data_IF_095093722104
#
_entry.id   IF_095093722104
#
_cell.length_a   1.000
_cell.length_b   1.000
_cell.length_c   1.000
_cell.angle_alpha   90.00
_cell.angle_beta   90.00
_cell.angle_gamma   90.00
#
_symmetry.space_group_name_H-M   'P 1'
#
loop_
_entity.id
_entity.type
_entity.pdbx_description
1 polymer ?
#
# COMPACT_ATOMS: atom_id res chain seq x y z
N UNK A 1 18.09 9.43 7.00
CA UNK A 1 18.02 8.22 6.50
C UNK A 1 19.38 7.84 6.34
N UNK A 2 19.85 7.99 6.29
CA UNK A 2 21.70 7.48 6.08
C UNK A 2 22.18 7.30 7.76
N UNK A 3 21.64 8.62 8.64
CA UNK A 3 22.31 7.64 9.86
C UNK A 3 21.44 6.99 10.55
N UNK A 4 20.15 6.64 10.49
CA UNK A 4 19.35 5.65 10.98
C UNK A 4 19.68 4.08 10.49
N UNK A 5 19.86 4.11 8.59
CA UNK A 5 20.94 2.99 8.27
C UNK A 5 21.94 2.61 8.91
N UNK A 6 22.71 3.24 9.17
CA UNK A 6 24.32 3.23 10.12
C UNK A 6 23.97 3.12 11.45
N UNK A 7 23.13 2.77 11.58
CA UNK A 7 22.62 2.02 13.83
C UNK A 7 21.97 1.00 13.17
N UNK A 8 20.82 0.86 12.41
CA UNK A 8 20.28 -0.33 11.61
C UNK A 8 21.32 -1.60 11.38
N UNK A 9 22.08 -1.14 10.67
CA UNK A 9 22.85 -2.23 10.49
C UNK A 9 24.28 -2.45 11.44
N UNK A 10 24.44 -1.47 12.91
CA UNK A 10 25.42 -1.93 13.59
C UNK A 10 24.37 -2.80 14.55
N UNK A 11 23.19 -3.27 14.63
CA UNK A 11 22.26 -3.99 15.30
C UNK A 11 22.48 -5.62 14.60
N UNK A 12 22.92 -5.76 13.50
CA UNK A 12 22.71 -7.27 12.24
C UNK A 12 23.90 -7.80 12.80
N UNK A 13 24.07 -9.37 13.21
CA UNK A 13 25.10 -9.75 13.70
C UNK A 13 25.74 -10.44 11.63
N UNK A 14 26.73 -10.72 11.72
CA UNK A 14 27.38 -11.21 10.52
C UNK A 14 28.30 -10.33 10.13
N UNK A 15 28.94 -10.91 8.70
CA UNK A 15 29.96 -10.46 7.99
C UNK A 15 29.10 -8.90 7.10
N UNK A 16 29.91 -7.43 7.71
CA UNK A 16 29.89 -6.42 7.09
C UNK A 16 30.33 -6.01 5.81
N UNK A 17 30.38 -6.83 5.04
CA UNK A 17 31.04 -6.15 4.11
C UNK A 17 30.09 -5.46 3.08
N UNK A 18 29.15 -5.46 2.95
CA UNK A 18 27.92 -4.74 3.02
C UNK A 18 28.09 -2.92 3.15
N UNK A 19 28.60 -2.86 4.65
CA UNK A 19 28.68 -1.72 4.87
C UNK A 19 30.06 -0.81 3.73
N UNK A 20 31.10 -1.94 3.94
CA UNK A 20 32.49 -1.41 3.15
C UNK A 20 32.12 -0.86 1.78
N UNK A 21 31.16 -1.35 1.07
CA UNK A 21 30.65 -1.27 -0.66
C UNK A 21 29.98 0.33 -0.21
N UNK A 22 28.77 0.39 0.87
CA UNK A 22 28.13 1.24 1.20
C UNK A 22 28.90 2.60 1.26
N UNK A 23 30.36 2.47 2.21
CA UNK A 23 31.28 3.52 2.54
C UNK A 23 31.53 3.99 1.25
N UNK A 24 32.02 3.13 0.34
CA UNK A 24 32.72 3.50 -1.13
C UNK A 24 31.73 4.22 -2.13
N UNK A 25 30.19 3.92 -1.65
CA UNK A 25 29.31 4.26 -3.04
C UNK A 25 29.19 6.07 -2.17
N UNK A 26 29.43 5.78 -0.80
CA UNK A 26 29.40 7.43 0.10
C UNK A 26 30.64 8.48 -0.69
N UNK A 27 31.82 7.97 -1.02
CA UNK A 27 33.11 8.40 -1.24
C UNK A 27 33.03 8.63 -3.16
N UNK A 28 33.06 7.93 -3.87
CA UNK A 28 33.39 7.81 -4.91
C UNK A 28 31.95 8.09 -5.40
N UNK A 29 32.40 8.99 -7.20
CA UNK A 29 31.56 9.79 -8.23
C UNK A 29 31.30 8.47 -9.00
N UNK A 30 31.54 7.70 -9.18
CA UNK A 30 31.19 6.60 -10.67
C UNK A 30 31.57 5.33 -9.98
N UNK A 31 30.05 4.12 -11.05
CA UNK A 31 30.26 3.25 -10.23
C UNK A 31 31.23 2.11 -10.79
N UNK A 32 32.25 2.70 -11.91
CA UNK A 32 33.03 1.79 -12.08
C UNK A 32 34.14 1.92 -11.10
N UNK A 33 34.48 3.10 -10.34
CA UNK A 33 35.41 3.16 -9.41
C UNK A 33 34.56 2.51 -8.06
N UNK A 34 33.80 2.51 -7.92
CA UNK A 34 33.45 1.59 -6.55
C UNK A 34 33.90 0.39 -6.78
N UNK A 35 33.46 -0.28 -8.23
CA UNK A 35 33.39 -1.48 -8.34
C UNK A 35 35.17 -1.81 -8.02
N UNK A 36 36.13 -0.60 -9.07
CA UNK A 36 37.48 -1.43 -8.70
C UNK A 36 37.77 -1.02 -7.47
N UNK A 37 37.56 -0.08 -6.57
CA UNK A 37 38.31 0.08 -5.29
C UNK A 37 37.53 -1.49 -4.07
N UNK A 38 36.36 -2.11 -4.85
CA UNK A 38 35.55 -2.71 -3.97
C UNK A 38 36.68 -4.36 -4.43
N UNK A 39 36.64 -4.33 -5.97
CA UNK A 39 37.16 -5.50 -6.25
C UNK A 39 39.01 -6.09 -6.08
N UNK A 40 40.08 -4.85 -5.51
CA UNK A 40 41.38 -5.07 -5.00
C UNK A 40 41.00 -6.04 -3.67
N UNK A 41 39.76 -5.82 -3.07
CA UNK A 41 39.75 -6.70 -1.51
C UNK A 41 39.06 -7.69 -1.59
N UNK A 42 37.92 -8.24 -2.65
CA UNK A 42 37.16 -8.82 -2.65
C UNK A 42 36.65 -9.83 -3.52
N UNK A 43 37.22 -9.63 -4.86
CA UNK A 43 36.96 -10.58 -6.06
C UNK A 43 35.76 -9.50 -6.68
N UNK A 44 35.16 -9.95 -8.36
CA UNK A 44 34.42 -10.06 -8.89
C UNK A 44 32.54 -10.29 -8.45
N UNK A 45 32.91 -12.16 -8.17
CA UNK A 45 31.54 -12.66 -7.26
C UNK A 45 31.39 -12.02 -6.64
N UNK A 46 32.10 -11.57 -5.07
CA UNK A 46 32.22 -10.73 -3.80
C UNK A 46 31.18 -9.69 -4.01
N UNK A 47 31.18 -9.20 -5.74
CA UNK A 47 30.83 -7.68 -5.49
C UNK A 47 29.09 -7.56 -5.76
N UNK A 48 28.69 -8.57 -6.35
CA UNK A 48 27.95 -8.63 -6.91
C UNK A 48 26.85 -9.14 -5.42
N UNK A 49 27.45 -10.17 -5.30
CA UNK A 49 26.84 -10.70 -3.72
C UNK A 49 26.91 -9.50 -2.48
N UNK A 50 27.64 -9.00 -2.47
CA UNK A 50 27.62 -7.42 -1.25
C UNK A 50 26.49 -6.47 -2.06
N UNK A 51 26.27 -5.76 -3.21
CA UNK A 51 25.13 -5.63 -3.83
C UNK A 51 23.83 -6.10 -3.61
N UNK A 52 23.61 -6.99 -3.38
CA UNK A 52 22.06 -7.75 -3.49
C UNK A 52 22.03 -7.81 -1.77
N UNK A 53 23.12 -8.08 -1.16
CA UNK A 53 22.97 -8.23 0.31
C UNK A 53 22.66 -6.48 0.61
N UNK A 54 23.36 -5.42 0.61
CA UNK A 54 23.64 -3.96 0.67
C UNK A 54 21.49 -3.47 0.46
N UNK A 55 21.52 -4.12 -0.89
CA UNK A 55 20.52 -3.45 -1.52
C UNK A 55 19.30 -4.39 -0.39
N UNK A 56 19.23 -5.40 -0.07
CA UNK A 56 18.21 -6.12 1.00
C UNK A 56 18.05 -5.47 2.66
N UNK A 57 19.14 -5.06 3.39
CA UNK A 57 19.87 -4.52 4.55
C UNK A 57 19.09 -3.60 4.09
N UNK A 58 19.08 -2.24 3.47
CA UNK A 58 18.52 -1.03 2.79
C UNK A 58 17.19 -1.34 2.80
N UNK A 59 16.75 -1.60 1.93
CA UNK A 59 15.21 -1.80 1.87
C UNK A 59 14.44 -2.24 3.43
N UNK A 60 15.35 -3.51 3.66
CA UNK A 60 14.55 -4.02 4.82
C UNK A 60 14.93 -2.71 6.40
N UNK A 61 15.79 -1.59 6.36
CA UNK A 61 15.60 -0.33 6.86
C UNK A 61 14.67 0.26 6.78
N UNK A 62 14.63 0.68 5.38
CA UNK A 62 13.26 1.40 5.08
C UNK A 62 12.19 1.19 5.17
N UNK A 63 11.87 0.12 5.13
CA UNK A 63 10.47 -0.36 5.74
C UNK A 63 10.19 -0.17 7.24
N UNK A 64 11.25 -0.75 8.12
CA UNK A 64 11.66 -0.24 9.38
C UNK A 64 11.46 1.31 9.48
N UNK A 65 11.74 1.88 9.09
CA UNK A 65 11.83 3.82 9.17
C UNK A 65 10.73 3.98 9.32
N UNK A 66 9.61 3.80 7.63
CA UNK A 66 8.36 3.92 7.22
C UNK A 66 7.31 3.53 8.45
N UNK A 67 7.89 2.32 8.55
CA UNK A 67 6.46 1.73 9.58
C UNK A 67 6.13 2.26 10.32
N UNK A 68 6.54 3.30 10.82
CA UNK A 68 6.31 4.32 12.30
C UNK A 68 5.37 5.41 11.88
N UNK A 69 5.80 5.98 10.75
CA UNK A 69 5.25 7.04 9.77
C UNK A 69 4.07 6.92 8.99
N UNK A 70 4.07 5.95 8.24
CA UNK A 70 3.16 5.09 7.30
C UNK A 70 2.03 4.88 7.64
N UNK A 71 0.75 5.32 7.26
CA UNK A 71 -0.15 4.67 8.12
C UNK A 71 -0.75 3.53 7.38
N UNK A 72 -0.72 3.28 6.40
CA UNK A 72 -0.80 1.53 5.77
C UNK A 72 0.18 0.68 5.99
N UNK A 73 1.63 1.07 6.30
CA UNK A 73 2.50 0.15 7.16
C UNK A 73 1.83 0.02 8.33
N UNK A 74 0.88 0.88 9.04
CA UNK A 74 0.99 0.96 10.97
C UNK A 74 -0.48 0.18 10.79
N UNK A 75 -1.43 0.16 9.61
CA UNK A 75 -2.60 -0.98 9.65
C UNK A 75 -2.25 -2.65 9.26
N UNK A 76 -1.23 -2.59 8.11
CA UNK A 76 -0.68 -3.71 7.84
C UNK A 76 0.21 -4.54 8.75
N UNK A 77 0.81 -3.97 9.79
CA UNK A 77 1.59 -4.70 10.92
C UNK A 77 0.42 -4.99 11.84
N UNK A 78 -0.48 -4.06 11.99
CA UNK A 78 -1.89 -4.87 13.44
C UNK A 78 -2.42 -5.78 12.53
N UNK A 79 -2.69 -5.74 11.51
CA UNK A 79 -3.17 -7.10 11.06
C UNK A 79 -1.91 -8.36 10.80
N UNK A 80 -0.81 -7.98 10.55
CA UNK A 80 0.04 -9.17 11.04
C UNK A 80 0.13 -9.46 12.20
N UNK A 81 -0.09 -8.73 13.38
CA UNK A 81 -0.28 -8.69 14.55
C UNK A 81 -1.10 -9.83 15.29
N UNK A 82 -2.41 -9.32 14.52
CA UNK A 82 -3.81 -9.94 14.89
C UNK A 82 -3.70 -11.50 14.19
N UNK A 83 -3.39 -11.71 12.79
CA UNK A 83 -3.25 -13.15 12.71
C UNK A 83 -1.85 -14.01 13.16
N UNK A 84 -1.12 -13.35 13.86
CA UNK A 84 -0.10 -13.94 15.40
C UNK A 84 -0.91 -15.08 16.43
N UNK A 85 -1.63 -13.54 16.49
CA UNK A 85 -2.61 -13.73 18.06
C UNK A 85 -3.70 -14.80 17.71
N UNK A 86 -3.95 -14.90 16.62
CA UNK A 86 -5.32 -15.85 16.30
C UNK A 86 -4.49 -17.37 16.27
N UNK A 87 -3.34 -17.53 15.40
CA UNK A 87 -2.34 -18.76 15.34
C UNK A 87 -2.39 -19.22 16.59
N UNK A 88 -1.86 -18.05 17.56
CA UNK A 88 -1.55 -18.74 18.82
C UNK A 88 -2.37 -18.81 19.56
N UNK A 89 -3.93 -19.11 18.94
CA UNK A 89 -5.54 -19.54 20.29
C UNK A 89 -5.68 -18.30 20.83
N UNK A 90 -5.39 -17.01 20.70
CA UNK A 90 -5.69 -15.51 21.62
C UNK A 90 -6.63 -14.91 20.63
N UNK A 91 -7.39 -15.23 20.90
CA UNK A 91 -8.69 -14.71 19.61
C UNK A 91 -9.13 -13.58 20.35
N UNK A 92 -9.43 -13.35 21.55
CA UNK A 92 -9.39 -11.97 22.09
C UNK A 92 -8.67 -10.83 21.31
N UNK A 93 -7.06 -10.61 21.77
CA UNK A 93 -6.59 -10.02 21.84
C UNK A 93 -6.93 -9.93 19.98
N UNK A 94 -6.73 -10.70 19.30
CA UNK A 94 -6.41 -10.99 17.69
C UNK A 94 -7.52 -9.46 17.00
N UNK A 95 -9.05 -9.92 18.06
CA UNK A 95 -10.29 -9.43 17.70
C UNK A 95 -9.73 -7.72 18.19
N UNK A 96 -8.78 -7.32 19.22
CA UNK A 96 -8.83 -6.23 19.62
C UNK A 96 -7.74 -5.21 18.86
N UNK A 97 -6.67 -6.05 18.03
CA UNK A 97 -5.69 -5.61 17.30
C UNK A 97 -6.27 -5.21 15.44
N UNK A 98 -7.67 -6.32 15.34
CA UNK A 98 -8.77 -5.90 14.24
C UNK A 98 -9.31 -4.41 14.07
N UNK A 99 -9.59 -4.06 15.34
CA UNK A 99 -10.70 -3.62 15.77
C UNK A 99 -9.91 -2.08 15.73
N UNK A 100 -8.55 -1.77 16.42
CA UNK A 100 -7.25 -1.17 16.22
C UNK A 100 -6.99 -1.00 14.51
N UNK A 101 -6.69 -1.81 13.85
CA UNK A 101 -6.46 -1.34 12.44
C UNK A 101 -8.05 -0.79 11.72
N UNK A 102 -9.12 -1.52 12.19
CA UNK A 102 -9.89 -1.29 11.55
C UNK A 102 -10.24 0.65 11.86
N UNK A 103 -10.04 0.87 13.24
CA UNK A 103 -10.44 2.02 13.18
C UNK A 103 -9.70 3.11 12.97
N UNK A 104 -8.21 2.94 12.10
CA UNK A 104 -7.09 3.51 11.55
C UNK A 104 -7.68 3.67 9.73
N UNK A 105 -8.23 2.77 9.59
CA UNK A 105 -8.33 2.57 7.86
C UNK A 105 -9.43 3.11 8.17
N UNK A 106 -10.93 3.53 8.55
CA UNK A 106 -12.12 4.42 8.27
C UNK A 106 -11.49 5.49 8.83
N UNK A 107 -10.27 6.04 9.64
CA UNK A 107 -10.34 7.47 9.76
C UNK A 107 -9.26 8.23 8.74
N UNK A 108 -8.50 7.00 8.33
CA UNK A 108 -7.42 7.88 7.14
C UNK A 108 -8.46 6.88 5.74
N UNK A 109 -9.26 6.94 5.62
CA UNK A 109 -10.36 6.44 4.56
C UNK A 109 -9.68 5.57 3.48
N UNK A 110 -9.18 4.64 4.27
CA UNK A 110 -8.21 3.54 3.47
C UNK A 110 -9.02 2.31 3.03
N UNK A 111 -10.34 2.66 2.38
CA UNK A 111 -11.34 1.53 2.34
C UNK A 111 -10.95 0.00 1.54
N UNK A 112 -9.69 -0.27 0.51
CA UNK A 112 -9.62 -1.24 0.36
C UNK A 112 -9.19 -1.96 1.76
N UNK A 113 -7.66 -1.37 2.55
CA UNK A 113 -7.93 -1.99 3.78
C UNK A 113 -8.78 -2.14 4.81
N UNK A 114 -9.79 -1.60 4.70
CA UNK A 114 -11.03 -1.46 5.40
C UNK A 114 -11.24 -2.61 5.23
N UNK A 115 -12.02 -3.20 3.89
CA UNK A 115 -12.91 -4.11 3.51
C UNK A 115 -11.90 -5.24 3.64
N UNK A 116 -10.94 -5.58 3.64
CA UNK A 116 -9.57 -6.33 3.74
C UNK A 116 -10.13 -6.92 5.42
N UNK A 117 -9.90 -6.12 6.55
CA UNK A 117 -9.85 -6.20 7.90
C UNK A 117 -11.51 -6.62 8.17
N UNK A 118 -12.50 -6.12 7.80
CA UNK A 118 -13.94 -6.60 8.02
C UNK A 118 -13.71 -8.19 7.09
N UNK A 119 -13.35 -8.39 6.03
CA UNK A 119 -13.61 -10.11 5.97
C UNK A 119 -12.22 -11.08 6.75
N UNK A 120 -11.34 -10.45 7.70
CA UNK A 120 -10.48 -11.20 8.58
C UNK A 120 -11.34 -11.35 9.79
N UNK A 121 -11.96 -10.41 10.16
CA UNK A 121 -13.37 -9.90 11.24
C UNK A 121 -14.40 -11.26 11.10
N UNK A 122 -14.67 -11.42 10.01
CA UNK A 122 -15.82 -12.26 10.18
C UNK A 122 -14.82 -13.98 9.80
N UNK A 123 -13.87 -13.79 9.42
CA UNK A 123 -13.44 -15.31 9.17
C UNK A 123 -13.00 -15.94 10.69
N UNK A 124 -12.33 -14.83 11.48
CA UNK A 124 -11.82 -15.29 12.89
C UNK A 124 -13.04 -15.78 13.50
N UNK A 125 -14.58 -14.56 13.58
CA UNK A 125 -15.83 -15.32 13.98
C UNK A 125 -16.39 -16.27 13.67
N UNK A 126 -15.95 -16.95 12.32
CA UNK A 126 -16.74 -18.20 11.90
C UNK A 126 -15.59 -19.34 12.38
N UNK A 127 -14.14 -19.25 12.64
CA UNK A 127 -13.41 -19.72 13.48
C UNK A 127 -13.60 -20.38 14.87
N UNK A 128 -14.32 -18.89 15.25
CA UNK A 128 -14.74 -18.90 17.12
C UNK A 128 -15.86 -19.80 16.97
N UNK A 129 -16.79 -20.74 16.20
CA UNK A 129 -18.24 -20.89 16.02
C UNK A 129 -19.05 -19.47 16.32
N UNK A 130 -18.94 -18.58 16.10
CA UNK A 130 -19.65 -17.01 16.62
C UNK A 130 -19.75 -16.69 17.71
N UNK A 131 -19.01 -17.44 18.82
CA UNK A 131 -19.45 -17.08 20.12
C UNK A 131 -19.67 -16.12 20.71
N UNK A 132 -20.77 -15.86 21.22
CA UNK A 132 -21.05 -14.96 22.10
C UNK A 132 -21.75 -13.60 20.99
N UNK A 133 -22.17 -14.45 19.67
CA UNK A 133 -22.81 -13.35 19.11
C UNK A 133 -24.18 -13.70 18.53
N UNK A 134 -25.18 -12.50 18.41
CA UNK A 134 -26.34 -13.38 17.93
C UNK A 134 -26.24 -13.09 16.16
N UNK A 135 -27.44 -13.75 15.82
CA UNK A 135 -27.61 -13.92 14.40
C UNK A 135 -27.40 -12.20 13.90
N UNK A 136 -29.02 -11.21 14.48
CA UNK A 136 -28.72 -9.92 14.06
C UNK A 136 -27.38 -8.93 14.00
N UNK A 137 -26.30 -9.38 14.81
CA UNK A 137 -24.94 -8.43 15.04
C UNK A 137 -24.03 -9.47 13.78
N UNK A 138 -24.37 -10.68 13.44
CA UNK A 138 -23.93 -11.15 12.45
C UNK A 138 -24.27 -11.02 11.09
N UNK A 139 -25.62 -10.36 10.68
CA UNK A 139 -26.50 -9.74 9.61
C UNK A 139 -25.54 -7.93 9.34
N UNK A 140 -26.08 -7.31 10.50
CA UNK A 140 -24.88 -6.25 10.48
C UNK A 140 -23.91 -6.07 9.90
N UNK A 141 -22.70 -7.10 10.37
CA UNK A 141 -21.25 -7.26 10.21
C UNK A 141 -21.74 -7.81 8.46
N UNK A 142 -22.25 -8.41 8.31
CA UNK A 142 -22.44 -8.93 6.42
C UNK A 142 -22.82 -7.12 5.92
N UNK A 143 -23.99 -6.69 6.43
CA UNK A 143 -24.45 -5.59 5.95
C UNK A 143 -23.13 -4.56 5.40
N UNK A 144 -22.56 -4.10 6.63
CA UNK A 144 -21.09 -3.18 6.67
C UNK A 144 -20.20 -3.81 5.68
N UNK A 145 -19.88 -5.30 5.58
CA UNK A 145 -19.01 -5.63 4.46
C UNK A 145 -19.68 -5.36 2.83
N UNK A 146 -20.85 -5.37 2.67
CA UNK A 146 -21.62 -5.08 1.02
C UNK A 146 -21.45 -3.25 0.94
N UNK A 147 -21.29 -2.78 2.32
CA UNK A 147 -21.64 -1.35 1.96
C UNK A 147 -19.49 -0.57 1.75
N UNK A 148 -19.09 -1.66 2.35
CA UNK A 148 -17.83 -1.09 1.68
C UNK A 148 -17.57 -1.40 0.80
N UNK A 149 -17.71 -2.53 0.58
CA UNK A 149 -17.47 -3.15 -1.35
C UNK A 149 -18.29 -2.49 -2.47
N UNK A 150 -19.87 -1.58 -2.21
CA UNK A 150 -20.40 -1.10 -2.96
C UNK A 150 -19.36 0.85 -3.16
N UNK A 151 -18.47 0.93 -1.97
CA UNK A 151 -17.53 2.00 -1.81
C UNK A 151 -16.46 1.77 -2.50
N UNK A 152 -15.72 1.27 -2.90
CA UNK A 152 -14.79 0.25 -2.86
C UNK A 152 -14.83 0.22 -4.59
N UNK A 153 -16.20 -0.66 -5.09
CA UNK A 153 -16.37 -0.84 -6.67
C UNK A 153 -16.66 1.06 -7.16
N UNK A 154 -17.40 1.83 -6.41
CA UNK A 154 -17.70 3.40 -6.69
C UNK A 154 -15.99 4.15 -7.05
N UNK A 155 -15.38 4.13 -6.04
CA UNK A 155 -13.83 4.30 -6.38
C UNK A 155 -13.15 3.85 -7.05
N UNK A 156 -13.18 2.94 -7.52
CA UNK A 156 -12.55 2.16 -8.84
C UNK A 156 -13.23 2.60 -10.22
N UNK A 157 -14.40 2.89 -10.22
CA UNK A 157 -15.06 3.68 -11.08
C UNK A 157 -14.37 4.49 -11.50
N UNK A 158 -14.54 5.54 -10.74
CA UNK A 158 -13.93 6.63 -11.25
C UNK A 158 -12.56 6.97 -11.71
N UNK A 159 -11.20 5.50 -10.58
CA UNK A 159 -10.34 5.97 -10.75
C UNK A 159 -9.76 5.45 -12.54
N UNK A 160 -10.94 4.22 -13.19
CA UNK A 160 -10.58 3.85 -14.66
C UNK A 160 -11.45 4.86 -15.47
N UNK A 161 -12.04 5.70 -15.14
CA UNK A 161 -12.29 6.70 -15.56
C UNK A 161 -10.88 8.07 -15.89
N UNK A 162 -10.45 8.16 -14.48
CA UNK A 162 -9.25 9.61 -14.69
C UNK A 162 -8.39 8.53 -15.51
N UNK A 163 -7.60 7.46 -15.30
CA UNK A 163 -6.72 6.51 -15.81
C UNK A 163 -7.02 7.14 -17.37
N UNK A 164 -8.38 6.45 -18.11
CA UNK A 164 -8.63 6.87 -19.55
C UNK A 164 -8.33 8.09 -20.10
N UNK A 165 -9.12 8.85 -19.08
CA UNK A 165 -9.10 10.65 -19.59
C UNK A 165 -7.40 10.73 -19.18
N UNK A 166 -6.59 10.82 -18.20
CA UNK A 166 -5.41 10.83 -19.08
C UNK A 166 -4.23 10.55 -19.84
N UNK A 167 -4.64 9.28 -19.79
CA UNK A 167 -4.35 8.51 -21.54
C UNK A 167 -4.20 9.32 -22.31
N UNK A 168 -5.65 9.48 -22.71
CA UNK A 168 -5.78 10.15 -23.74
C UNK A 168 -5.35 11.80 -24.05
N UNK A 169 -5.48 12.28 -22.72
CA UNK A 169 -4.92 13.85 -22.77
C UNK A 169 -3.51 13.68 -22.94
N UNK A 170 -2.78 12.87 -22.23
CA UNK A 170 -1.35 12.20 -22.64
C UNK A 170 -0.40 12.10 -24.14
N UNK A 171 -1.67 11.02 -25.17
CA UNK A 171 -1.36 10.69 -25.97
C UNK A 171 -1.99 10.81 -27.34
N UNK A 172 -3.58 11.20 -26.83
CA UNK A 172 -4.08 11.84 -28.08
C UNK A 172 -4.64 12.93 -27.85
N UNK A 173 -3.88 14.38 -27.80
CA UNK A 173 -3.95 15.31 -27.34
C UNK A 173 -5.03 16.41 -28.42
N UNK A 174 -5.36 16.16 -29.28
CA UNK A 174 -6.40 16.49 -30.42
C UNK A 174 -7.37 15.66 -31.23
N UNK A 175 -8.47 15.53 -30.63
CA UNK A 175 -9.56 15.05 -31.15
C UNK A 175 -10.06 15.39 -32.75
N UNK A 176 -9.15 14.13 -33.79
CA UNK A 176 -9.11 14.56 -35.03
C UNK A 176 -10.35 14.04 -35.86
N UNK A 177 -11.53 13.25 -35.24
CA UNK A 177 -13.08 13.12 -35.83
C UNK A 177 -14.05 13.30 -34.56
N UNK A 178 -15.41 13.06 -35.66
CA UNK A 178 -16.48 13.21 -34.99
C UNK A 178 -16.99 11.84 -33.88
N UNK A 179 -16.39 11.04 -34.19
CA UNK A 179 -16.17 9.79 -33.63
C UNK A 179 -15.54 9.94 -32.21
N UNK A 180 -14.32 10.32 -32.42
CA UNK A 180 -13.69 10.60 -31.45
C UNK A 180 -14.20 11.38 -30.16
N UNK A 181 -14.66 12.72 -30.91
CA UNK A 181 -15.79 13.50 -30.00
C UNK A 181 -16.84 12.89 -29.47
N UNK A 182 -17.48 12.66 -29.98
CA UNK A 182 -18.67 11.72 -29.32
C UNK A 182 -18.17 10.65 -28.27
N UNK A 183 -17.12 9.77 -28.52
CA UNK A 183 -16.44 8.64 -27.58
C UNK A 183 -15.84 9.61 -26.61
N UNK A 184 -15.69 10.79 -26.36
CA UNK A 184 -15.28 11.62 -25.57
C UNK A 184 -16.01 12.12 -24.57
N UNK A 185 -17.00 12.57 -25.43
CA UNK A 185 -18.13 12.80 -24.60
C UNK A 185 -19.21 12.38 -23.95
N UNK A 186 -19.06 11.06 -24.42
CA UNK A 186 -19.83 9.83 -23.52
C UNK A 186 -19.36 8.96 -22.08
N UNK A 187 -17.55 9.37 -22.51
CA UNK A 187 -17.15 9.34 -21.01
C UNK A 187 -17.18 10.42 -20.02
N UNK A 188 -16.93 11.82 -20.58
CA UNK A 188 -17.26 13.11 -20.43
C UNK A 188 -18.61 12.80 -19.31
N UNK A 189 -19.80 12.11 -19.96
CA UNK A 189 -21.15 12.06 -19.08
C UNK A 189 -21.07 10.89 -17.94
N UNK A 190 -20.52 9.74 -18.49
CA UNK A 190 -20.22 8.70 -17.73
C UNK A 190 -19.64 9.37 -16.30
N UNK A 191 -18.58 10.05 -16.00
CA UNK A 191 -18.02 10.29 -15.11
C UNK A 191 -19.03 11.55 -14.58
N UNK A 192 -19.36 12.51 -14.81
CA UNK A 192 -21.01 12.94 -14.87
C UNK A 192 -22.39 12.39 -13.86
N UNK A 193 -22.39 11.21 -14.36
CA UNK A 193 -23.14 10.32 -13.90
C UNK A 193 -22.67 9.60 -12.64
N UNK A 194 -21.51 9.22 -12.48
CA UNK A 194 -20.49 8.61 -11.25
C UNK A 194 -21.03 9.98 -9.45
N UNK A 195 -20.64 10.95 -10.74
CA UNK A 195 -20.36 11.90 -9.45
C UNK A 195 -21.52 12.36 -8.53
N UNK A 196 -22.59 12.45 -9.80
CA UNK A 196 -24.29 12.86 -9.41
C UNK A 196 -24.56 11.49 -8.58
N UNK A 197 -24.46 10.49 -8.68
CA UNK A 197 -24.82 9.67 -8.21
C UNK A 197 -24.38 9.19 -6.56
N UNK A 198 -23.33 9.72 -6.06
CA UNK A 198 -23.15 10.35 -5.06
C UNK A 198 -23.09 8.90 -4.22
N UNK A 199 -22.12 7.77 -4.35
CA UNK A 199 -22.09 6.19 -3.55
C UNK A 199 -20.62 6.53 -3.24
N UNK A 200 -20.19 7.18 -3.45
CA UNK A 200 -18.42 7.66 -2.42
C UNK A 200 -18.32 8.70 -2.57
N UNK A 201 -17.71 9.66 -2.13
CA UNK A 201 -16.75 10.71 -2.12
C UNK A 201 -15.63 10.51 -0.95
N UNK A 202 -14.76 9.98 -1.10
CA UNK A 202 -13.70 9.99 -0.46
C UNK A 202 -12.49 11.25 -1.33
N UNK A 203 -11.39 11.57 -0.38
CA UNK A 203 -10.17 12.30 -1.00
C UNK A 203 -9.96 12.33 -2.02
N UNK A 204 -9.77 11.16 -2.38
CA UNK A 204 -8.80 10.44 -3.70
C UNK A 204 -9.43 11.16 -4.99
N UNK A 205 -10.89 11.00 -4.46
CA UNK A 205 -11.83 10.77 -5.46
C UNK A 205 -12.54 12.09 -6.01
N UNK A 206 -12.29 12.80 -4.84
CA UNK A 206 -12.60 14.50 -4.83
C UNK A 206 -11.87 15.07 -5.74
N UNK A 207 -9.92 14.83 -5.15
CA UNK A 207 -8.83 15.53 -5.92
C UNK A 207 -8.78 14.94 -7.63
N UNK A 208 -9.75 13.58 -8.22
CA UNK A 208 -9.62 13.32 -9.25
C UNK A 208 -10.76 14.18 -9.94
N UNK A 209 -11.87 14.21 -8.97
CA UNK A 209 -12.85 15.47 -9.99
C UNK A 209 -12.53 16.79 -10.14
N UNK A 210 -12.10 17.26 -9.35
CA UNK A 210 -11.15 18.84 -9.15
C UNK A 210 -10.70 18.92 -10.44
N UNK A 211 -9.86 17.96 -10.59
CA UNK A 211 -8.45 18.30 -11.74
C UNK A 211 -8.90 18.01 -13.00
N UNK A 212 -10.20 17.47 -13.05
CA UNK A 212 -10.47 17.23 -15.07
C UNK A 212 -11.72 18.59 -14.94
N UNK A 213 -12.25 19.56 -14.13
CA UNK A 213 -13.18 20.65 -14.54
C UNK A 213 -12.02 21.83 -14.39
N UNK A 214 -10.85 21.94 -14.20
CA UNK A 214 -9.94 23.01 -14.24
C UNK A 214 -8.89 22.76 -15.54
#
# INVERSE_FOLDING_TARGET
EKRYFKLYSNLQEGDKVYLTLFALMEECSSVEEVTRRFGVDAGESSFDIAVKHLYKVVVDCLLHLRSRYDIQARISNRMAEAEILFRCGLLQAATEELSRAKKLAGQYEMTALLMLIRQTELRYLSAGDYQGMSEKQLVEKQMKVNETFKHLRSANQHMQLYDILKYRALYRSKVRSEQECQSLNDLVLSELHLIANNTYNGFEVDTVSYTHLT
#
